data_IF_062481840191
#
_entry.id   IF_062481840191
#
_cell.length_a   1.000
_cell.length_b   1.000
_cell.length_c   1.000
_cell.angle_alpha   90.00
_cell.angle_beta   90.00
_cell.angle_gamma   90.00
#
_symmetry.space_group_name_H-M   'P 1'
#
loop_
_entity.id
_entity.type
_entity.pdbx_description
1 polymer ?
#
# COMPACT_ATOMS: atom_id res chain seq x y z
N UNK A 1 -48.08 18.67 41.70
CA UNK A 1 -47.47 18.50 40.50
C UNK A 1 -48.87 18.35 39.55
N UNK A 2 -48.97 19.43 38.72
CA UNK A 2 -50.03 19.59 37.40
C UNK A 2 -49.17 18.32 36.35
N UNK A 3 -50.94 17.90 35.63
CA UNK A 3 -50.30 17.15 34.44
C UNK A 3 -49.20 17.69 33.42
N UNK A 4 -49.39 18.96 33.18
CA UNK A 4 -48.14 19.79 32.22
C UNK A 4 -47.11 19.49 32.53
N UNK A 5 -46.38 19.30 34.00
CA UNK A 5 -45.33 19.15 34.73
C UNK A 5 -44.84 17.54 34.03
N UNK A 6 -45.38 16.60 34.42
CA UNK A 6 -45.64 15.51 34.87
C UNK A 6 -45.17 15.16 33.02
N UNK A 7 -46.27 15.52 31.80
CA UNK A 7 -45.64 15.48 30.63
C UNK A 7 -44.40 16.04 30.06
N UNK A 8 -44.10 17.06 30.44
CA UNK A 8 -42.96 17.95 29.95
C UNK A 8 -41.44 17.11 30.34
N UNK A 9 -41.20 16.28 31.60
CA UNK A 9 -40.44 15.90 32.12
C UNK A 9 -40.70 14.43 31.21
N UNK A 10 -41.19 13.40 30.90
CA UNK A 10 -41.59 12.47 30.16
C UNK A 10 -41.02 12.53 29.02
N UNK A 11 -41.46 13.89 28.29
CA UNK A 11 -41.24 14.11 26.84
C UNK A 11 -39.71 14.43 26.88
N UNK A 12 -39.03 15.21 28.00
CA UNK A 12 -37.54 15.65 27.86
C UNK A 12 -36.76 14.36 28.14
N UNK A 13 -37.60 13.23 29.05
CA UNK A 13 -36.67 12.00 28.95
C UNK A 13 -36.78 10.84 27.52
N UNK A 14 -37.71 10.76 26.93
CA UNK A 14 -37.36 10.49 25.85
C UNK A 14 -37.15 11.35 25.13
N UNK A 15 -37.05 12.57 24.26
CA UNK A 15 -35.69 13.00 23.88
C UNK A 15 -34.84 12.55 24.25
N UNK A 16 -34.03 12.61 25.17
CA UNK A 16 -32.74 12.56 25.91
C UNK A 16 -32.22 11.28 25.57
N UNK A 17 -33.58 10.22 25.50
CA UNK A 17 -32.95 8.53 24.88
C UNK A 17 -33.26 8.39 23.59
N UNK A 18 -33.52 9.12 22.96
CA UNK A 18 -33.99 9.40 21.50
C UNK A 18 -32.20 9.91 20.87
N UNK A 19 -32.12 10.64 22.06
CA UNK A 19 -30.78 12.00 21.46
C UNK A 19 -29.00 11.18 21.75
N UNK A 20 -30.21 10.07 23.07
CA UNK A 20 -28.59 8.80 23.07
C UNK A 20 -28.64 7.62 22.01
N UNK A 21 -29.85 7.29 21.60
CA UNK A 21 -29.77 6.34 20.95
C UNK A 21 -28.82 6.75 19.41
N UNK A 22 -29.45 7.92 19.00
CA UNK A 22 -29.12 8.44 17.75
C UNK A 22 -27.55 9.22 18.01
N UNK A 23 -27.21 9.61 18.99
CA UNK A 23 -25.78 9.79 19.19
C UNK A 23 -24.98 8.67 19.23
N UNK A 24 -25.19 7.78 20.00
CA UNK A 24 -24.71 6.12 19.94
C UNK A 24 -24.45 5.63 18.74
N UNK A 25 -25.39 5.68 17.67
CA UNK A 25 -25.34 5.46 16.15
C UNK A 25 -24.89 6.26 15.46
N UNK A 26 -24.50 7.69 15.92
CA UNK A 26 -23.89 8.48 14.64
C UNK A 26 -22.42 8.84 15.16
N UNK A 27 -21.66 8.31 16.94
CA UNK A 27 -20.57 8.62 17.34
C UNK A 27 -19.72 7.29 17.94
N UNK A 28 -20.90 6.06 17.91
CA UNK A 28 -20.21 4.73 18.07
C UNK A 28 -20.36 4.23 17.26
N UNK A 29 -19.70 4.47 16.29
CA UNK A 29 -19.57 3.27 15.16
C UNK A 29 -18.18 2.63 16.06
N UNK A 30 -18.25 1.09 16.66
CA UNK A 30 -17.62 0.33 16.98
C UNK A 30 -16.43 0.36 16.33
N UNK A 31 -15.32 0.95 16.29
CA UNK A 31 -13.65 1.13 15.91
C UNK A 31 -13.27 2.32 16.07
N UNK A 32 -12.10 2.35 17.26
CA UNK A 32 -11.26 3.43 16.75
C UNK A 32 -10.19 2.52 15.92
N UNK A 33 -10.68 2.39 14.39
CA UNK A 33 -10.33 2.24 13.20
C UNK A 33 -11.21 2.86 12.40
N UNK A 34 -10.25 3.81 11.54
CA UNK A 34 -11.41 4.26 10.48
C UNK A 34 -11.41 3.57 9.06
N UNK A 35 -12.86 2.85 9.64
CA UNK A 35 -13.09 1.64 8.52
C UNK A 35 -14.87 2.23 8.54
N UNK A 36 -15.05 2.89 7.64
CA UNK A 36 -15.75 3.03 6.34
C UNK A 36 -17.37 2.67 6.63
N UNK A 37 -18.37 3.63 7.30
CA UNK A 37 -19.62 3.34 6.85
C UNK A 37 -19.46 4.49 5.68
N UNK A 38 -19.40 4.04 4.83
CA UNK A 38 -20.57 4.56 2.83
C UNK A 38 -19.28 3.94 2.04
N UNK A 39 -19.95 3.31 1.23
CA UNK A 39 -19.34 2.79 -0.33
C UNK A 39 -18.48 3.80 -1.18
N UNK A 40 -17.54 3.48 -1.27
CA UNK A 40 -16.26 4.98 -1.65
C UNK A 40 -15.36 4.97 -0.79
N UNK A 41 -14.10 4.02 -1.17
CA UNK A 41 -13.02 3.93 -0.39
C UNK A 41 -12.22 5.29 -1.18
N UNK A 42 -11.99 6.66 -0.61
CA UNK A 42 -11.84 7.61 -1.02
C UNK A 42 -9.94 7.20 -0.66
N UNK A 43 -9.13 7.83 -1.82
CA UNK A 43 -7.60 7.71 -0.99
C UNK A 43 -7.25 8.70 -0.62
N UNK A 44 -6.70 8.42 0.50
CA UNK A 44 -6.41 9.11 1.61
C UNK A 44 -5.20 10.23 1.60
N UNK A 45 -4.79 11.59 1.11
CA UNK A 45 -3.52 12.11 0.82
C UNK A 45 -3.13 12.49 1.98
N UNK A 46 -1.67 12.19 2.49
CA UNK A 46 -0.99 12.56 3.73
C UNK A 46 0.09 13.73 3.03
N UNK A 47 0.17 14.72 3.73
CA UNK A 47 1.45 15.92 3.58
C UNK A 47 2.74 15.24 3.92
N UNK A 48 3.13 14.78 5.51
CA UNK A 48 3.83 14.37 5.89
C UNK A 48 3.55 12.99 7.10
N UNK A 49 3.95 11.46 6.98
CA UNK A 49 3.27 10.81 7.63
C UNK A 49 5.05 10.40 8.58
N UNK A 50 5.06 10.55 10.05
CA UNK A 50 5.59 10.19 10.83
C UNK A 50 5.51 8.74 12.29
N UNK A 51 5.85 7.89 11.44
CA UNK A 51 5.62 6.72 12.93
C UNK A 51 6.84 5.90 12.90
N UNK A 52 6.42 5.25 14.00
CA UNK A 52 7.87 4.19 14.43
C UNK A 52 7.84 3.40 13.54
N UNK A 53 7.00 2.74 13.01
CA UNK A 53 6.91 1.27 12.37
C UNK A 53 5.84 1.60 10.99
N UNK A 54 5.81 1.53 9.67
CA UNK A 54 4.63 1.39 8.66
C UNK A 54 4.41 -0.80 8.98
N UNK A 55 3.38 -0.55 8.55
CA UNK A 55 3.12 -2.44 8.52
C UNK A 55 1.82 -1.96 7.37
N UNK A 56 2.23 -2.71 5.97
CA UNK A 56 1.60 -2.93 5.13
C UNK A 56 0.61 -4.45 5.14
N UNK A 57 -0.17 -4.51 5.59
CA UNK A 57 -0.89 -6.03 5.55
C UNK A 57 -1.76 -6.26 4.20
N UNK A 58 -1.86 -7.74 3.83
CA UNK A 58 -2.56 -8.36 3.07
C UNK A 58 -1.93 -7.65 1.12
N UNK A 59 -1.02 -7.95 1.48
CA UNK A 59 -0.21 -7.20 0.01
C UNK A 59 0.04 -6.07 -0.35
N UNK A 60 0.89 -5.43 -1.76
CA UNK A 60 1.03 -3.98 -2.07
C UNK A 60 2.54 -3.45 -1.09
N UNK A 61 2.84 -2.68 -1.51
CA UNK A 61 3.86 -1.76 -1.55
C UNK A 61 3.95 -0.29 -1.45
N UNK A 62 5.06 0.17 -1.50
CA UNK A 62 5.69 1.47 -1.40
C UNK A 62 5.97 1.97 -3.24
N UNK A 63 4.95 2.36 -3.65
CA UNK A 63 5.43 3.14 -5.39
C UNK A 63 5.39 4.78 -5.11
N UNK A 64 6.37 5.10 -5.40
CA UNK A 64 7.07 6.56 -5.62
C UNK A 64 6.70 6.23 -7.40
N UNK A 65 6.02 7.82 -7.42
CA UNK A 65 5.12 8.14 -8.93
C UNK A 65 6.24 9.33 -9.28
N UNK A 66 6.55 9.42 -10.26
CA UNK A 66 6.84 10.72 -11.09
C UNK A 66 5.73 11.83 -10.89
N UNK A 67 6.02 13.27 -10.56
CA UNK A 67 4.93 14.20 -10.61
C UNK A 67 4.35 14.96 -11.39
N UNK A 68 4.88 14.62 -12.41
CA UNK A 68 4.98 15.29 -14.15
C UNK A 68 3.96 14.24 -14.72
N UNK A 69 4.39 13.17 -14.85
CA UNK A 69 4.24 11.80 -15.69
C UNK A 69 2.73 10.72 -15.03
N UNK A 70 3.14 10.93 -14.05
CA UNK A 70 2.41 9.64 -13.01
C UNK A 70 2.92 8.30 -13.49
N UNK A 71 4.29 8.67 -13.91
CA UNK A 71 5.09 6.72 -14.00
C UNK A 71 5.66 6.43 -12.56
N UNK A 72 5.78 5.44 -12.32
CA UNK A 72 6.49 4.85 -11.35
C UNK A 72 7.74 4.69 -11.42
N UNK A 73 8.15 5.17 -10.77
CA UNK A 73 9.95 5.58 -10.59
C UNK A 73 10.79 4.51 -9.24
N UNK A 74 10.16 4.31 -9.03
CA UNK A 74 10.49 3.63 -7.70
C UNK A 74 9.14 2.68 -6.84
N UNK A 75 9.51 1.42 -6.69
CA UNK A 75 8.82 0.63 -5.85
C UNK A 75 9.12 -0.63 -5.16
N UNK A 76 8.65 -0.30 -3.52
CA UNK A 76 8.96 -1.67 -2.65
C UNK A 76 8.04 -2.07 -2.17
N UNK A 77 7.80 -3.41 -2.17
CA UNK A 77 6.76 -4.00 -1.51
C UNK A 77 6.83 -6.04 -2.08
N UNK A 78 5.57 -6.01 -1.85
CA UNK A 78 4.98 -7.78 -2.72
C UNK A 78 4.70 -7.01 -4.23
N UNK A 79 5.03 -7.33 -5.01
CA UNK A 79 4.53 -7.72 -6.47
C UNK A 79 4.29 -9.34 -7.08
N UNK A 80 3.11 -9.38 -7.67
CA UNK A 80 2.70 -10.67 -8.05
C UNK A 80 3.36 -11.80 -7.37
N UNK A 81 3.37 -11.77 -6.03
CA UNK A 81 3.60 -12.95 -4.56
C UNK A 81 5.16 -12.71 -4.64
N UNK A 82 5.92 -11.93 -5.33
CA UNK A 82 7.52 -11.64 -4.70
C UNK A 82 7.73 -10.42 -4.20
N UNK A 83 9.01 -10.99 -3.19
CA UNK A 83 9.16 -9.42 -2.74
C UNK A 83 10.01 -8.71 -3.38
N UNK A 84 10.00 -7.65 -3.95
CA UNK A 84 10.63 -6.63 -4.99
C UNK A 84 11.04 -5.46 -4.13
N UNK A 85 12.24 -5.00 -4.75
CA UNK A 85 12.44 -3.65 -5.03
C UNK A 85 13.28 -3.30 -5.96
N UNK A 86 12.61 -2.21 -6.63
CA UNK A 86 12.64 -1.88 -7.92
C UNK A 86 12.94 -0.20 -8.07
N UNK A 87 13.63 0.51 -9.40
CA UNK A 87 13.95 1.28 -9.74
C UNK A 87 13.94 1.47 -11.08
N UNK A 88 12.58 2.26 -11.69
CA UNK A 88 12.43 2.48 -12.86
C UNK A 88 13.09 4.54 -13.42
N UNK A 89 13.87 3.85 -13.83
CA UNK A 89 14.17 5.65 -15.06
C UNK A 89 13.73 5.70 -16.92
N UNK A 90 12.46 5.59 -17.24
CA UNK A 90 11.64 5.43 -17.90
C UNK A 90 11.80 4.17 -18.92
N UNK A 91 12.74 3.92 -19.48
CA UNK A 91 12.91 2.51 -20.13
C UNK A 91 14.24 1.73 -20.00
N UNK A 92 14.50 1.97 -18.58
CA UNK A 92 15.55 1.40 -17.84
C UNK A 92 15.09 0.98 -16.74
N UNK A 93 15.83 0.18 -15.98
CA UNK A 93 15.32 -0.80 -14.53
C UNK A 93 16.30 -1.01 -14.17
N UNK A 94 16.32 -1.48 -12.67
CA UNK A 94 17.53 -1.87 -11.97
C UNK A 94 16.30 -2.60 -10.16
N UNK A 95 16.32 -3.90 -10.44
CA UNK A 95 15.31 -4.41 -9.48
C UNK A 95 16.19 -5.32 -9.13
N UNK A 96 15.97 -5.70 -7.74
CA UNK A 96 15.90 -7.20 -6.28
C UNK A 96 15.15 -7.31 -6.70
N UNK A 97 15.05 -8.98 -6.25
CA UNK A 97 13.29 -9.79 -5.42
C UNK A 97 13.63 -11.05 -5.12
N UNK A 98 13.18 -11.59 -4.22
CA UNK A 98 12.83 -12.42 -4.11
C UNK A 98 11.61 -13.05 -4.42
N UNK A 99 11.54 -14.45 -5.44
CA UNK A 99 10.49 -14.92 -6.22
C UNK A 99 10.43 -16.26 -5.43
N UNK A 100 9.22 -16.94 -6.40
CA UNK A 100 9.27 -18.64 -5.90
C UNK A 100 10.67 -19.59 -6.53
N UNK A 101 11.39 -18.67 -7.09
CA UNK A 101 12.58 -19.29 -8.05
C UNK A 101 14.14 -19.08 -7.24
N UNK A 102 13.97 -17.73 -6.19
CA UNK A 102 14.41 -17.24 -4.78
C UNK A 102 15.61 -16.21 -5.67
N UNK A 103 16.17 -15.83 -4.71
CA UNK A 103 16.78 -14.28 -5.06
C UNK A 103 17.43 -14.10 -6.35
N UNK A 104 16.97 -13.22 -6.59
CA UNK A 104 17.87 -12.06 -8.03
C UNK A 104 18.23 -10.27 -7.57
N UNK A 105 19.03 -10.44 -8.69
CA UNK A 105 19.46 -8.74 -9.06
C UNK A 105 19.24 -8.36 -10.24
N UNK A 106 18.65 -7.56 -11.34
CA UNK A 106 18.56 -7.37 -12.44
C UNK A 106 18.99 -6.29 -12.70
N UNK A 107 19.90 -5.46 -13.66
CA UNK A 107 19.82 -4.09 -14.52
C UNK A 107 19.77 -4.42 -15.73
N UNK A 108 18.46 -3.91 -16.19
CA UNK A 108 17.69 -3.79 -17.30
C UNK A 108 18.36 -2.48 -18.25
N UNK A 109 18.85 -2.48 -19.60
CA UNK A 109 18.85 -1.03 -20.56
C UNK A 109 17.46 -0.55 -20.88
N UNK A 110 17.94 0.43 -21.55
CA UNK A 110 16.54 1.06 -22.40
C UNK A 110 15.65 0.63 -23.18
N UNK A 111 16.58 -0.65 -24.15
CA UNK A 111 15.57 -1.86 -24.76
C UNK A 111 15.00 -2.85 -23.98
N UNK A 112 14.97 -3.13 -22.62
CA UNK A 112 14.64 -4.00 -21.86
C UNK A 112 15.31 -5.49 -22.18
N UNK A 113 17.27 -5.08 -21.75
CA UNK A 113 17.16 -6.04 -21.99
C UNK A 113 18.18 -6.34 -21.02
N UNK A 114 18.77 -7.40 -20.38
CA UNK A 114 19.49 -7.41 -19.56
C UNK A 114 20.81 -7.39 -19.67
N UNK A 115 21.65 -6.25 -18.41
CA UNK A 115 22.80 -5.80 -18.82
C UNK A 115 23.76 -6.73 -17.60
N UNK A 116 23.06 -6.81 -16.60
CA UNK A 116 23.97 -7.31 -15.77
C UNK A 116 22.42 -8.45 -14.78
N UNK A 117 22.86 -9.77 -14.31
CA UNK A 117 22.27 -10.49 -13.73
C UNK A 117 22.74 -11.33 -12.64
N UNK A 118 22.46 -11.06 -11.47
CA UNK A 118 22.83 -11.76 -10.15
C UNK A 118 21.71 -12.44 -9.59
N UNK A 119 21.80 -14.34 -9.40
CA UNK A 119 20.47 -14.88 -8.71
C UNK A 119 20.36 -16.32 -9.09
N UNK A 120 19.78 -17.20 -8.96
CA UNK A 120 19.38 -18.52 -9.10
C UNK A 120 19.06 -18.74 -9.78
N UNK A 121 19.03 -19.70 -10.89
CA UNK A 121 18.47 -20.34 -12.12
C UNK A 121 17.88 -21.62 -12.02
N UNK A 122 16.80 -21.82 -12.90
CA UNK A 122 16.09 -22.99 -12.90
C UNK A 122 16.93 -24.69 -11.91
N UNK A 123 17.54 -24.41 -12.39
CA UNK A 123 18.38 -26.23 -11.76
C UNK A 123 18.89 -25.86 -10.62
N UNK A 124 18.46 -24.69 -9.68
CA UNK A 124 19.17 -24.40 -8.12
C UNK A 124 20.38 -23.52 -8.27
N UNK A 125 20.96 -23.61 -9.56
CA UNK A 125 22.46 -23.36 -9.56
C UNK A 125 22.65 -21.52 -9.31
N UNK A 126 23.87 -20.91 -8.73
CA UNK A 126 23.96 -19.76 -8.74
C UNK A 126 24.76 -19.05 -10.07
N UNK A 127 24.25 -18.08 -10.61
CA UNK A 127 24.99 -17.61 -11.89
C UNK A 127 24.65 -15.72 -11.79
N UNK A 128 26.02 -15.58 -12.31
CA UNK A 128 26.55 -14.14 -12.24
C UNK A 128 27.10 -13.91 -14.19
N UNK A 129 25.81 -13.19 -14.51
CA UNK A 129 25.87 -12.48 -15.89
C UNK A 129 26.10 -11.09 -16.23
N UNK A 130 26.87 -11.02 -17.10
CA UNK A 130 27.55 -10.01 -17.17
C UNK A 130 27.34 -9.37 -19.12
N UNK A 131 26.76 -8.41 -19.60
CA UNK A 131 27.38 -8.59 -20.96
C UNK A 131 27.70 -6.90 -21.08
N UNK A 132 28.41 -6.65 -22.30
CA UNK A 132 29.25 -5.35 -22.81
C UNK A 132 28.22 -5.18 -24.02
N UNK A 133 28.53 -4.34 -24.69
CA UNK A 133 28.12 -3.67 -25.85
C UNK A 133 28.14 -4.62 -27.40
N UNK A 134 29.30 -5.85 -26.79
CA UNK A 134 28.92 -6.74 -27.44
C UNK A 134 28.25 -8.09 -27.73
N UNK A 135 27.75 -8.17 -26.21
CA UNK A 135 26.87 -9.25 -25.20
C UNK A 135 27.68 -10.11 -24.75
N UNK A 136 27.55 -11.23 -24.57
CA UNK A 136 27.90 -11.99 -23.15
C UNK A 136 29.73 -12.01 -23.45
N UNK A 137 30.40 -11.29 -22.15
CA UNK A 137 31.63 -11.81 -21.75
C UNK A 137 31.64 -13.56 -20.75
N UNK A 138 31.39 -14.36 -21.36
CA UNK A 138 32.03 -15.60 -20.13
C UNK A 138 32.89 -15.55 -19.45
#
# INVERSE_FOLDING_TARGET
MKLRDKILYMSFGAGLVVLGMVLNSCMVSNNADAHSFLSGLENGFFKDITCRNIYISHGGGISIHDEITNKVIGEFGVRNGSVELRIVDNDKEVSMGIDENSGRFDCLNSVGESVAFLGVVNDGGGAVVTKDKFGYKR
#
